data_IF_639540539849
#
_entry.id   IF_639540539849
#
_cell.length_a   1.000
_cell.length_b   1.000
_cell.length_c   1.000
_cell.angle_alpha   90.00
_cell.angle_beta   90.00
_cell.angle_gamma   90.00
#
_symmetry.space_group_name_H-M   'P 1'
#
loop_
_entity.id
_entity.type
_entity.pdbx_description
1 polymer ?
#
# COMPACT_ATOMS: atom_id res chain seq x y z
N UNK A 1 -14.09 -8.05 5.04
CA UNK A 1 -13.81 -7.38 3.58
C UNK A 1 -12.78 -5.74 4.99
N UNK A 2 -11.86 -5.42 4.36
CA UNK A 2 -11.07 -4.18 5.09
C UNK A 2 -11.27 -3.30 3.49
N UNK A 3 -11.48 -2.10 3.85
CA UNK A 3 -11.41 -1.14 2.71
C UNK A 3 -10.57 0.06 2.85
N UNK A 4 -9.49 0.51 1.87
CA UNK A 4 -8.91 1.35 2.20
C UNK A 4 -8.68 2.26 0.79
N UNK A 5 -8.46 3.26 1.14
CA UNK A 5 -8.31 4.65 0.71
C UNK A 5 -7.21 5.19 -0.03
N UNK A 6 -6.97 5.02 -1.20
CA UNK A 6 -5.87 5.44 -1.81
C UNK A 6 -5.59 6.75 -2.76
N UNK A 7 -5.46 7.70 -2.45
CA UNK A 7 -5.07 8.71 -2.99
C UNK A 7 -3.82 8.93 -4.00
N UNK A 8 -4.09 8.73 -5.36
CA UNK A 8 -2.82 8.93 -6.42
C UNK A 8 -2.65 9.69 -7.14
N UNK A 9 -1.59 10.10 -7.66
CA UNK A 9 -1.47 10.91 -9.17
C UNK A 9 -2.87 10.90 -10.17
N UNK A 10 -2.85 11.96 -10.79
CA UNK A 10 -4.13 11.72 -12.08
C UNK A 10 -3.35 10.74 -12.89
N UNK A 11 -2.10 10.66 -13.13
CA UNK A 11 -1.55 10.46 -14.31
C UNK A 11 -2.23 8.36 -14.31
N UNK A 12 -1.92 8.29 -12.93
CA UNK A 12 -2.16 6.95 -12.43
C UNK A 12 -3.62 6.27 -12.05
N UNK A 13 -4.06 7.81 -12.09
CA UNK A 13 -6.05 7.51 -12.01
C UNK A 13 -6.36 7.27 -12.84
N UNK A 14 -5.91 8.20 -14.89
CA UNK A 14 -6.52 7.74 -15.47
C UNK A 14 -6.03 6.09 -16.24
N UNK A 15 -5.21 6.25 -15.63
CA UNK A 15 -4.65 4.52 -15.81
C UNK A 15 -5.38 3.23 -15.53
N UNK A 16 -5.78 3.65 -13.82
CA UNK A 16 -6.39 3.01 -13.23
C UNK A 16 -7.96 2.39 -13.65
N UNK A 17 -8.44 3.51 -13.99
CA UNK A 17 -9.54 4.21 -14.39
C UNK A 17 -10.30 3.15 -16.01
N UNK A 18 -8.89 3.33 -17.21
CA UNK A 18 -9.01 2.51 -18.32
C UNK A 18 -8.91 1.32 -18.11
N UNK A 19 -7.89 0.85 -16.77
CA UNK A 19 -7.55 -0.64 -16.70
C UNK A 19 -8.76 -1.37 -16.04
N UNK A 20 -8.93 -1.27 -14.77
CA UNK A 20 -9.95 -1.75 -13.93
C UNK A 20 -11.59 -2.15 -15.00
N UNK A 21 -11.62 -3.54 -15.19
CA UNK A 21 -13.04 -3.81 -15.53
C UNK A 21 -13.76 -4.94 -14.40
N UNK A 22 -15.35 -4.55 -14.18
CA UNK A 22 -15.64 -5.41 -13.42
C UNK A 22 -15.10 -5.31 -11.93
N UNK A 23 -14.64 -4.41 -11.54
CA UNK A 23 -13.75 -4.33 -10.00
C UNK A 23 -13.02 -4.70 -9.46
N UNK A 24 -12.23 -5.72 -10.70
CA UNK A 24 -11.37 -7.05 -10.94
C UNK A 24 -10.00 -6.18 -11.80
N UNK A 25 -8.50 -6.77 -11.12
CA UNK A 25 -6.98 -6.17 -12.12
C UNK A 25 -6.26 -7.79 -11.31
N UNK A 26 -5.95 -7.85 -12.90
CA UNK A 26 -4.64 -8.71 -11.98
C UNK A 26 -3.40 -8.52 -10.94
N UNK A 27 -3.26 -9.39 -10.21
CA UNK A 27 -2.73 -8.59 -9.02
C UNK A 27 -1.49 -9.73 -7.93
N UNK A 28 -0.50 -9.13 -7.89
CA UNK A 28 0.10 -10.27 -6.25
C UNK A 28 -0.12 -9.08 -5.60
N UNK A 29 0.21 -9.69 -4.33
CA UNK A 29 0.06 -8.70 -2.90
C UNK A 29 0.86 -9.86 -2.24
N UNK A 30 1.64 -9.36 -0.79
CA UNK A 30 2.28 -10.23 -0.17
C UNK A 30 2.37 -9.23 1.25
N UNK A 31 2.60 -10.06 2.21
CA UNK A 31 2.97 -9.16 3.86
C UNK A 31 4.24 -9.21 4.19
N UNK A 32 4.96 -8.18 4.30
CA UNK A 32 6.16 -7.95 4.57
C UNK A 32 6.63 -7.49 5.92
N UNK A 33 7.44 -8.31 6.49
CA UNK A 33 7.36 -8.25 8.48
C UNK A 33 8.90 -7.43 8.36
N UNK A 34 8.96 -6.50 9.39
CA UNK A 34 10.27 -5.85 9.20
C UNK A 34 10.30 -5.87 10.88
N UNK A 35 11.48 -6.91 11.51
CA UNK A 35 12.20 -6.85 12.28
C UNK A 35 13.33 -6.00 12.74
N UNK A 36 13.59 -5.93 14.48
CA UNK A 36 14.87 -5.83 14.62
C UNK A 36 14.52 -4.76 15.97
N UNK A 37 15.56 -4.68 16.19
CA UNK A 37 15.98 -3.89 17.92
C UNK A 37 17.11 -2.42 17.69
N UNK A 38 16.25 -1.52 17.82
CA UNK A 38 16.33 -0.47 17.68
C UNK A 38 17.47 -0.09 18.85
N UNK A 39 18.71 1.00 18.92
CA UNK A 39 19.88 1.02 19.72
C UNK A 39 19.54 1.27 21.27
N UNK A 40 19.04 1.12 22.38
CA UNK A 40 19.03 0.94 23.23
C UNK A 40 17.48 1.05 24.01
N UNK A 41 16.75 0.34 22.62
CA UNK A 41 15.42 0.27 23.00
C UNK A 41 14.68 -1.35 22.91
N UNK A 42 13.47 -1.82 23.20
CA UNK A 42 12.54 -2.68 22.81
C UNK A 42 12.90 -2.78 21.19
N UNK A 43 12.62 -4.60 21.17
CA UNK A 43 12.69 -5.45 20.19
C UNK A 43 10.94 -4.32 19.09
N UNK A 44 10.66 -4.73 18.31
CA UNK A 44 9.96 -3.89 16.99
C UNK A 44 9.57 -4.42 16.15
N UNK A 45 8.28 -4.55 15.51
CA UNK A 45 7.80 -5.51 14.22
C UNK A 45 7.19 -4.56 13.43
N UNK A 46 7.46 -4.51 12.31
CA UNK A 46 6.30 -3.10 11.40
C UNK A 46 5.77 -4.35 10.47
N UNK A 47 4.49 -4.52 10.21
CA UNK A 47 3.79 -5.29 8.94
C UNK A 47 3.61 -4.11 8.10
N UNK A 48 4.06 -4.46 6.63
CA UNK A 48 3.47 -3.41 5.90
C UNK A 48 2.85 -5.04 4.50
N UNK A 49 1.70 -4.55 4.43
CA UNK A 49 0.80 -5.00 3.59
C UNK A 49 1.67 -4.67 2.12
N UNK A 50 1.48 -5.28 1.04
CA UNK A 50 1.74 -4.71 -0.37
C UNK A 50 0.91 -5.50 -1.39
N UNK A 51 0.68 -4.37 -2.06
CA UNK A 51 -0.52 -5.20 -3.15
C UNK A 51 0.45 -4.04 -4.80
N UNK A 52 0.33 -5.40 -5.59
CA UNK A 52 1.52 -4.98 -7.26
C UNK A 52 0.57 -4.86 -8.12
N UNK A 53 -0.56 -3.77 -8.78
CA UNK A 53 -0.92 -3.65 -9.71
C UNK A 53 -0.87 -4.27 -11.33
N UNK A 54 -0.44 -5.77 -11.49
CA UNK A 54 0.26 -6.33 -12.94
C UNK A 54 0.40 -5.17 -13.82
N UNK A 55 -1.10 -5.03 -14.27
CA UNK A 55 -1.85 -4.45 -15.51
C UNK A 55 -1.12 -2.45 -15.55
N UNK A 56 -1.11 -1.84 -14.66
CA UNK A 56 -0.88 -0.54 -14.32
C UNK A 56 0.20 0.09 -14.12
N UNK A 57 1.23 -1.25 -13.56
CA UNK A 57 2.67 -0.16 -13.13
C UNK A 57 2.40 -0.09 -12.00
N UNK A 58 1.43 0.27 -11.03
CA UNK A 58 1.43 0.48 -9.77
C UNK A 58 1.37 -0.56 -8.66
N UNK A 59 2.54 0.01 -7.27
CA UNK A 59 2.20 -0.70 -6.43
C UNK A 59 1.89 0.22 -4.94
N UNK A 60 1.11 -0.70 -4.29
CA UNK A 60 0.57 -0.42 -2.66
C UNK A 60 1.18 -0.63 -1.69
N UNK A 61 1.79 0.11 -0.89
CA UNK A 61 2.01 -0.59 0.20
C UNK A 61 1.08 -0.12 1.69
N UNK A 62 0.61 -0.71 2.79
CA UNK A 62 -0.41 -0.06 3.47
C UNK A 62 0.45 -0.95 5.25
N UNK A 63 0.28 0.14 5.90
CA UNK A 63 0.22 -0.88 7.37
C UNK A 63 -1.09 -0.96 8.19
N UNK A 64 -1.23 -1.57 9.17
CA UNK A 64 -2.77 -1.08 10.01
C UNK A 64 -2.46 -1.05 11.09
N UNK A 65 -3.79 -0.64 12.16
CA UNK A 65 -3.80 -0.53 13.35
C UNK A 65 -3.63 -1.82 13.88
N UNK A 66 -2.96 -1.99 15.05
CA UNK A 66 -2.15 -3.54 15.60
C UNK A 66 -3.73 -4.33 15.71
N UNK A 67 -4.64 -3.85 16.19
CA UNK A 67 -5.83 -4.44 16.56
C UNK A 67 -7.17 -4.66 15.17
N UNK A 68 -6.65 -3.91 14.46
CA UNK A 68 -6.84 -4.61 12.80
C UNK A 68 -6.25 -6.05 12.08
N UNK A 69 -7.12 -6.68 11.97
CA UNK A 69 -6.80 -7.96 10.81
C UNK A 69 -7.77 -7.96 10.15
N UNK A 70 -7.77 -8.50 9.04
CA UNK A 70 -8.77 -8.97 7.96
C UNK A 70 -8.65 -9.97 7.03
N UNK A 71 -9.70 -10.72 6.58
CA UNK A 71 -9.36 -11.82 6.19
C UNK A 71 -9.16 -12.12 4.75
N UNK A 72 -8.32 -11.42 4.36
CA UNK A 72 -8.02 -11.85 3.19
C UNK A 72 -8.90 -10.87 1.85
N UNK A 73 -9.84 -10.24 1.97
CA UNK A 73 -11.00 -9.74 1.30
C UNK A 73 -10.76 -7.99 1.45
N UNK A 74 -10.26 -7.45 0.64
CA UNK A 74 -9.93 -5.96 0.27
C UNK A 74 -10.37 -4.99 -1.09
N UNK A 75 -11.29 -4.39 0.06
CA UNK A 75 -11.66 -3.52 -1.47
C UNK A 75 -10.60 -2.33 -1.40
N UNK A 76 -9.84 -2.08 -2.44
CA UNK A 76 -9.25 -0.34 -2.52
C UNK A 76 -9.59 0.18 -3.39
N UNK A 77 -9.86 1.33 -2.59
CA UNK A 77 -10.82 2.75 -3.71
C UNK A 77 -9.51 3.44 -3.96
N UNK A 78 -9.48 3.87 -5.39
CA UNK A 78 -8.49 4.88 -5.50
C UNK A 78 -9.24 6.05 -6.18
N UNK A 79 -8.83 7.49 -5.54
CA UNK A 79 -8.96 8.97 -6.07
C UNK A 79 -7.93 9.80 -5.92
N UNK A 80 -8.26 10.48 -6.67
CA UNK A 80 -6.92 11.75 -7.14
C UNK A 80 -7.57 13.40 -7.11
N UNK A 81 -6.91 14.07 -7.04
CA UNK A 81 -6.80 15.48 -6.69
C UNK A 81 -7.82 16.00 -7.60
N UNK A 82 -8.97 17.26 -7.28
CA UNK A 82 -9.71 17.49 -8.17
C UNK A 82 -8.94 18.40 -9.08
N UNK A 83 -9.11 18.48 -10.36
CA UNK A 83 -8.15 19.10 -11.38
C UNK A 83 -9.21 20.40 -12.10
N UNK A 84 -8.78 21.22 -12.91
CA UNK A 84 -9.82 22.74 -13.70
C UNK A 84 -10.73 22.00 -14.26
N UNK A 85 -10.83 20.94 -14.61
CA UNK A 85 -11.75 20.23 -15.94
C UNK A 85 -12.24 19.18 -14.72
N UNK A 86 -11.67 18.42 -14.00
CA UNK A 86 -12.66 17.30 -13.14
C UNK A 86 -12.60 17.81 -11.49
N UNK A 87 -13.84 18.32 -11.24
CA UNK A 87 -13.75 19.03 -10.02
C UNK A 87 -14.07 18.01 -8.49
N UNK A 88 -14.85 16.94 -8.92
CA UNK A 88 -14.88 15.97 -8.06
C UNK A 88 -14.56 14.95 -9.05
N UNK A 89 -13.46 13.93 -8.46
CA UNK A 89 -13.27 12.28 -9.36
C UNK A 89 -13.69 11.75 -8.71
N UNK A 90 -14.45 10.28 -9.12
CA UNK A 90 -15.10 9.74 -8.78
C UNK A 90 -14.23 8.36 -8.47
N UNK A 91 -14.68 8.16 -7.44
CA UNK A 91 -14.13 7.10 -6.38
C UNK A 91 -14.11 5.05 -7.50
N UNK A 92 -13.02 4.98 -7.55
CA UNK A 92 -12.75 3.55 -8.83
C UNK A 92 -12.34 2.77 -7.11
N UNK A 93 -13.22 1.96 -7.21
CA UNK A 93 -13.08 1.00 -6.76
C UNK A 93 -12.32 -0.49 -7.71
N UNK A 94 -11.80 -1.80 -6.75
CA UNK A 94 -10.86 -2.62 -6.61
C UNK A 94 -10.94 -3.51 -5.91
N UNK A 95 -12.09 -4.65 -6.10
CA UNK A 95 -11.68 -6.20 -4.74
C UNK A 95 -10.62 -6.97 -5.14
N UNK A 96 -9.70 -7.37 -3.94
CA UNK A 96 -8.93 -8.11 -4.33
C UNK A 96 -8.88 -9.57 -3.24
N UNK A 97 -8.47 -10.35 -3.71
CA UNK A 97 -8.23 -11.40 -2.75
C UNK A 97 -6.58 -11.21 -2.20
N UNK A 98 -6.35 -10.97 -0.92
CA UNK A 98 -5.07 -10.85 -0.56
C UNK A 98 -4.39 -12.04 -0.17
N UNK A 99 -2.92 -12.33 -0.33
CA UNK A 99 -2.19 -13.61 -0.51
C UNK A 99 -1.81 -13.86 0.66
N UNK A 100 -1.40 -15.46 0.69
CA UNK A 100 -0.61 -15.54 2.12
C UNK A 100 0.78 -15.34 1.75
N UNK A 101 1.30 -14.89 1.09
CA UNK A 101 2.78 -14.49 0.59
C UNK A 101 3.03 -13.80 1.39
N UNK A 102 4.24 -14.17 2.27
CA UNK A 102 4.87 -13.52 3.10
C UNK A 102 6.75 -13.48 3.09
N UNK A 103 7.25 -11.80 3.77
CA UNK A 103 8.22 -11.99 3.28
C UNK A 103 8.77 -11.25 4.95
N UNK A 104 10.18 -11.49 4.91
CA UNK A 104 10.74 -10.97 6.27
C UNK A 104 12.16 -10.29 5.62
N UNK A 105 12.43 -9.41 6.68
CA UNK A 105 13.42 -8.35 6.73
C UNK A 105 13.75 -7.97 7.63
N UNK A 106 15.36 -7.77 7.98
CA UNK A 106 15.64 -6.86 9.57
C UNK A 106 15.97 -5.60 9.46
N UNK A 107 15.79 -4.36 10.02
CA UNK A 107 16.28 -3.18 10.27
C UNK A 107 15.70 -3.04 11.70
N UNK A 108 17.41 -2.44 11.88
CA UNK A 108 17.46 -1.82 13.76
C UNK A 108 17.18 -0.75 13.99
N UNK A 109 16.10 -0.31 13.88
CA UNK A 109 15.62 0.94 14.22
C UNK A 109 14.04 0.97 14.78
N UNK A 110 13.20 2.31 15.23
CA UNK A 110 12.44 1.78 15.71
C UNK A 110 11.16 1.88 14.43
N UNK A 111 9.92 1.77 14.80
CA UNK A 111 9.01 1.40 13.77
C UNK A 111 8.53 1.97 13.14
N UNK A 112 9.08 3.85 13.58
CA UNK A 112 8.65 4.67 12.14
C UNK A 112 10.10 4.68 11.01
N UNK A 113 11.33 4.35 11.57
CA UNK A 113 12.67 4.46 10.86
C UNK A 113 12.48 3.10 10.00
N UNK A 114 12.31 2.12 10.67
CA UNK A 114 11.53 1.01 9.49
C UNK A 114 10.62 0.71 9.13
N UNK A 115 9.55 2.09 8.89
CA UNK A 115 8.92 2.28 7.48
C UNK A 115 9.24 2.86 6.61
N UNK A 116 10.19 4.13 6.69
CA UNK A 116 10.83 4.62 5.86
C UNK A 116 12.02 4.28 4.89
N UNK A 117 12.67 3.36 6.44
CA UNK A 117 13.75 2.45 5.38
C UNK A 117 12.74 1.77 4.41
N UNK A 118 11.65 0.57 4.83
CA UNK A 118 11.49 -0.08 3.99
C UNK A 118 10.48 0.91 2.66
N UNK A 119 9.85 1.66 3.20
CA UNK A 119 9.52 2.82 1.97
C UNK A 119 10.05 3.28 1.04
N UNK A 120 11.07 3.82 1.42
CA UNK A 120 12.31 4.38 0.61
C UNK A 120 12.82 2.99 -0.65
N UNK A 121 13.09 1.67 -0.01
CA UNK A 121 13.72 0.57 -0.25
C UNK A 121 12.82 0.06 -1.74
N UNK A 122 11.32 0.14 -1.18
CA UNK A 122 10.10 -0.19 -2.22
C UNK A 122 10.07 0.24 -3.40
N UNK A 123 10.44 1.91 -2.88
CA UNK A 123 9.90 2.87 -3.76
C UNK A 123 11.53 3.08 -4.98
N UNK A 124 12.73 2.48 -4.72
CA UNK A 124 13.41 2.75 -5.41
C UNK A 124 13.49 1.26 -6.17
N UNK A 125 12.72 0.46 -5.60
CA UNK A 125 12.41 -1.12 -6.14
C UNK A 125 11.56 -0.73 -7.61
N UNK A 126 10.72 -0.41 -6.99
CA UNK A 126 9.73 -0.12 -7.93
C UNK A 126 9.61 0.82 -9.25
N UNK A 127 10.63 1.91 -9.39
CA UNK A 127 11.18 2.96 -10.14
C UNK A 127 12.20 1.95 -11.19
N UNK A 128 12.74 1.29 -10.39
CA UNK A 128 13.61 0.26 -11.54
C UNK A 128 12.73 -0.67 -12.60
N UNK A 129 11.49 -0.58 -11.75
CA UNK A 129 10.34 -1.47 -12.94
C UNK A 129 9.49 -0.29 -14.11
N UNK A 130 9.84 0.87 -13.29
CA UNK A 130 8.77 1.57 -14.07
C UNK A 130 7.26 1.35 -13.54
N UNK A 131 7.34 1.28 -12.29
CA UNK A 131 6.18 1.25 -11.37
C UNK A 131 5.91 2.17 -10.30
N UNK A 132 4.77 3.22 -10.18
CA UNK A 132 4.76 3.85 -9.15
C UNK A 132 4.67 3.21 -8.07
N UNK A 133 4.98 3.29 -6.36
CA UNK A 133 4.91 3.03 -5.49
C UNK A 133 4.17 3.78 -4.43
N UNK A 134 2.94 3.88 -3.63
CA UNK A 134 2.48 4.75 -2.56
C UNK A 134 2.44 3.66 -1.62
N UNK A 135 2.53 4.78 -0.29
CA UNK A 135 2.93 4.15 0.84
C UNK A 135 2.17 4.83 1.45
N UNK A 136 1.23 3.99 2.45
CA UNK A 136 0.18 4.43 3.04
C UNK A 136 -0.05 3.96 4.36
N UNK A 137 0.29 5.33 5.71
CA UNK A 137 0.67 4.39 6.99
C UNK A 137 -0.84 4.77 7.84
N UNK A 138 -1.78 3.43 7.74
CA UNK A 138 -3.03 3.66 8.33
C UNK A 138 -3.03 3.51 10.19
N UNK A 139 -2.18 2.92 10.60
CA UNK A 139 -1.92 2.73 12.15
C UNK A 139 -1.83 3.83 12.63
N UNK A 140 -1.22 5.06 12.24
CA UNK A 140 -1.43 6.33 12.78
C UNK A 140 -2.60 6.84 12.58
N UNK A 141 -3.47 6.60 11.48
CA UNK A 141 -4.51 7.41 11.39
C UNK A 141 -5.87 7.01 12.71
N UNK A 142 -5.23 5.82 13.28
CA UNK A 142 -6.41 5.62 14.23
C UNK A 142 -6.18 5.98 15.77
N UNK A 143 -5.10 7.12 15.89
CA UNK A 143 -3.97 7.20 17.23
C UNK A 143 -4.86 8.45 16.82
N UNK A 144 -5.22 9.77 16.10
CA UNK A 144 -5.44 11.07 16.43
C UNK A 144 -6.82 11.03 17.03
#
# INVERSE_FOLDING_TARGET
MLNIGCLVVNEDYDMLKASIKEESLPNHSYTLTVTGTPEGGAPSTLVLYVVELVSTNIAIGFTLPEDKEFDKNLEIIFTTQPTAEVKMPEDIKLNIEFSDQKKDTVYDGEKMEKLEYIGFSLEKFYETKKAGFYLFDYERIAKS
#
